data_IF_060295641566
#
_entry.id   IF_060295641566
#
_cell.length_a   1.000
_cell.length_b   1.000
_cell.length_c   1.000
_cell.angle_alpha   90.00
_cell.angle_beta   90.00
_cell.angle_gamma   90.00
#
_symmetry.space_group_name_H-M   'P 1'
#
loop_
_entity.id
_entity.type
_entity.pdbx_description
1 polymer ?
#
# COMPACT_ATOMS: atom_id res chain seq x y z
N UNK A 1 33.79 -23.03 -0.72
CA UNK A 1 32.89 -23.75 -1.56
C UNK A 1 31.73 -22.18 -1.82
N UNK A 2 32.21 -21.67 -2.86
CA UNK A 2 31.67 -20.25 -3.40
C UNK A 2 31.97 -19.86 -4.97
N UNK A 3 31.80 -21.58 -5.61
CA UNK A 3 32.18 -21.75 -7.21
C UNK A 3 30.45 -21.10 -7.94
N UNK A 4 29.80 -21.10 -7.22
CA UNK A 4 28.32 -21.05 -7.95
C UNK A 4 27.26 -19.98 -8.67
N UNK A 5 28.23 -18.97 -8.06
CA UNK A 5 27.80 -17.40 -8.76
C UNK A 5 28.11 -17.11 -10.19
N UNK A 6 30.08 -17.75 -9.85
CA UNK A 6 30.48 -16.37 -11.18
C UNK A 6 30.22 -18.01 -12.44
N UNK A 7 29.63 -18.87 -12.28
CA UNK A 7 29.47 -19.95 -13.20
C UNK A 7 28.21 -18.97 -13.89
N UNK A 8 27.34 -18.50 -13.08
CA UNK A 8 26.01 -18.29 -13.69
C UNK A 8 26.28 -17.16 -14.88
N UNK A 9 27.07 -16.14 -14.86
CA UNK A 9 27.08 -15.14 -15.80
C UNK A 9 27.82 -15.28 -17.02
N UNK A 10 29.35 -16.35 -16.49
CA UNK A 10 29.91 -16.97 -17.53
C UNK A 10 29.22 -17.88 -18.60
N UNK A 11 28.01 -18.32 -17.85
CA UNK A 11 27.07 -19.05 -18.75
C UNK A 11 26.27 -18.72 -19.77
N UNK A 12 25.52 -17.10 -19.40
CA UNK A 12 25.14 -16.43 -19.70
C UNK A 12 25.74 -15.62 -20.91
N UNK A 13 26.74 -15.61 -20.94
CA UNK A 13 27.56 -14.92 -22.15
C UNK A 13 27.88 -15.66 -23.18
N UNK A 14 28.05 -17.26 -22.99
CA UNK A 14 28.27 -18.15 -23.41
C UNK A 14 26.88 -18.50 -24.41
N UNK A 15 25.61 -18.55 -23.79
CA UNK A 15 24.91 -18.52 -24.72
C UNK A 15 24.22 -17.58 -25.63
N UNK A 16 24.43 -16.41 -25.15
CA UNK A 16 24.34 -14.91 -25.80
C UNK A 16 25.41 -14.87 -27.42
N UNK A 17 26.62 -15.30 -26.96
CA UNK A 17 27.67 -15.64 -28.09
C UNK A 17 27.58 -17.05 -29.07
N UNK A 18 26.68 -17.71 -27.92
CA UNK A 18 25.99 -19.23 -29.01
C UNK A 18 24.76 -18.55 -30.32
N UNK A 19 24.19 -17.67 -29.71
CA UNK A 19 22.93 -17.08 -30.46
C UNK A 19 23.22 -16.11 -31.76
N UNK A 20 23.94 -15.11 -31.04
CA UNK A 20 25.01 -14.33 -32.12
C UNK A 20 26.15 -14.49 -33.25
N UNK A 21 26.67 -15.50 -32.84
CA UNK A 21 27.26 -16.59 -33.88
C UNK A 21 26.03 -17.28 -34.94
N UNK A 22 24.78 -17.82 -34.58
CA UNK A 22 24.36 -18.54 -35.46
C UNK A 22 23.75 -17.63 -36.27
N UNK A 23 23.39 -15.97 -35.54
CA UNK A 23 22.94 -14.40 -36.42
C UNK A 23 23.83 -14.61 -37.54
N UNK A 24 25.22 -14.33 -37.17
CA UNK A 24 26.21 -13.73 -38.28
C UNK A 24 26.03 -15.03 -38.59
N UNK A 25 26.12 -16.37 -38.65
CA UNK A 25 25.90 -17.10 -39.65
C UNK A 25 25.14 -17.45 -40.36
N UNK A 26 23.99 -16.68 -40.24
CA UNK A 26 22.22 -16.70 -41.11
C UNK A 26 21.86 -17.93 -40.83
N UNK A 27 22.29 -18.84 -40.44
CA UNK A 27 21.45 -19.87 -39.32
C UNK A 27 20.35 -19.86 -38.38
N UNK A 28 19.56 -20.87 -38.68
CA UNK A 28 18.41 -20.97 -37.81
C UNK A 28 19.27 -20.73 -36.11
N UNK A 29 18.52 -20.01 -34.95
CA UNK A 29 18.91 -19.64 -33.72
C UNK A 29 19.17 -21.40 -33.12
N UNK A 30 20.00 -21.98 -32.93
CA UNK A 30 20.07 -23.01 -32.03
C UNK A 30 18.84 -23.23 -30.89
N UNK A 31 18.56 -24.57 -31.03
CA UNK A 31 17.33 -24.52 -30.14
C UNK A 31 18.15 -25.13 -28.23
N UNK A 32 16.93 -25.28 -27.66
CA UNK A 32 17.49 -25.78 -26.17
C UNK A 32 18.18 -26.90 -26.35
N UNK A 33 18.16 -28.29 -26.74
CA UNK A 33 18.78 -29.05 -26.72
C UNK A 33 20.60 -29.18 -27.14
N UNK A 34 20.18 -28.00 -28.42
CA UNK A 34 22.09 -28.22 -28.64
C UNK A 34 22.56 -26.78 -27.83
N UNK A 35 21.86 -26.68 -26.90
CA UNK A 35 22.58 -25.36 -25.75
C UNK A 35 23.03 -26.06 -25.06
N UNK A 36 21.77 -27.40 -24.26
CA UNK A 36 22.74 -28.00 -23.49
C UNK A 36 24.07 -28.83 -23.73
N UNK A 37 23.72 -29.12 -25.57
CA UNK A 37 24.92 -30.00 -25.40
C UNK A 37 25.97 -29.29 -25.22
N UNK A 38 26.08 -28.17 -25.93
CA UNK A 38 27.41 -27.02 -25.97
C UNK A 38 27.87 -26.41 -25.16
N UNK A 39 26.67 -26.40 -23.97
CA UNK A 39 27.22 -25.78 -22.60
C UNK A 39 27.57 -26.37 -21.95
N UNK A 40 26.70 -27.58 -21.57
CA UNK A 40 27.07 -28.26 -20.21
C UNK A 40 25.64 -28.18 -19.24
N UNK A 41 24.74 -27.07 -19.77
CA UNK A 41 23.75 -26.29 -18.48
C UNK A 41 23.13 -27.52 -18.39
N UNK A 42 22.07 -27.55 -17.19
CA UNK A 42 20.70 -28.21 -17.17
C UNK A 42 20.00 -26.81 -18.13
N UNK A 43 18.79 -28.17 -18.53
CA UNK A 43 17.50 -27.34 -18.87
C UNK A 43 16.43 -26.24 -18.61
N UNK A 44 16.78 -26.64 -17.44
CA UNK A 44 15.99 -25.31 -16.71
C UNK A 44 16.83 -23.86 -16.18
N UNK A 45 18.31 -23.66 -16.15
CA UNK A 45 19.23 -22.75 -16.62
C UNK A 45 19.28 -22.53 -17.95
N UNK A 46 19.35 -22.76 -18.95
CA UNK A 46 19.03 -22.80 -20.46
C UNK A 46 17.74 -21.99 -20.02
N UNK A 47 16.72 -22.12 -19.89
CA UNK A 47 15.36 -21.78 -19.76
C UNK A 47 15.16 -20.70 -19.26
N UNK A 48 15.49 -20.67 -17.98
CA UNK A 48 15.63 -19.41 -17.14
C UNK A 48 16.63 -18.06 -17.80
N UNK A 49 17.62 -18.29 -18.75
CA UNK A 49 18.58 -17.44 -19.25
C UNK A 49 18.03 -16.91 -20.41
N UNK A 50 17.16 -17.76 -21.20
CA UNK A 50 16.43 -17.41 -22.47
C UNK A 50 15.28 -16.78 -21.96
N UNK A 51 14.47 -17.12 -21.00
CA UNK A 51 13.24 -15.96 -20.66
C UNK A 51 14.11 -14.63 -20.28
N UNK A 52 15.15 -14.65 -20.11
CA UNK A 52 16.01 -13.07 -18.94
C UNK A 52 16.00 -12.66 -20.38
N UNK A 53 16.90 -13.24 -21.63
CA UNK A 53 17.14 -12.66 -22.58
C UNK A 53 16.18 -11.99 -23.95
N UNK A 54 15.19 -13.09 -23.74
CA UNK A 54 13.75 -11.69 -24.24
C UNK A 54 13.43 -11.20 -23.22
N UNK A 55 13.15 -11.10 -21.81
CA UNK A 55 12.51 -10.02 -21.56
C UNK A 55 13.34 -9.19 -21.89
N UNK A 56 15.17 -8.77 -21.94
CA UNK A 56 15.60 -7.68 -22.42
C UNK A 56 15.52 -6.81 -23.11
N UNK A 57 15.65 -7.95 -24.18
CA UNK A 57 15.02 -7.49 -25.51
C UNK A 57 14.12 -6.51 -25.98
N UNK A 58 12.27 -7.13 -25.28
CA UNK A 58 11.83 -6.70 -25.46
C UNK A 58 11.64 -5.48 -24.99
N UNK A 59 12.12 -5.52 -23.47
CA UNK A 59 12.16 -3.68 -23.11
C UNK A 59 13.38 -2.81 -23.54
N UNK A 60 14.46 -3.23 -23.79
CA UNK A 60 15.18 -2.47 -25.65
C UNK A 60 14.38 -2.47 -26.43
N UNK A 61 13.42 -2.98 -27.06
CA UNK A 61 12.55 -2.47 -28.04
C UNK A 61 11.63 -1.62 -27.65
N UNK A 62 11.21 -1.63 -26.89
CA UNK A 62 9.73 -0.61 -25.85
C UNK A 62 10.47 0.99 -25.87
N UNK A 63 11.76 0.53 -25.89
CA UNK A 63 12.53 2.36 -25.06
C UNK A 63 13.25 2.23 -26.59
N UNK A 64 13.43 1.78 -27.65
CA UNK A 64 14.30 2.11 -28.76
C UNK A 64 13.19 2.54 -29.81
N UNK A 65 11.71 2.02 -29.34
CA UNK A 65 10.63 2.26 -30.58
C UNK A 65 10.22 3.97 -30.00
N UNK A 66 10.81 5.06 -31.09
CA UNK A 66 10.51 5.90 -31.43
C UNK A 66 8.95 6.33 -31.01
N UNK A 67 8.66 7.85 -30.47
CA UNK A 67 7.25 8.40 -30.29
C UNK A 67 6.28 8.42 -31.10
N UNK A 68 6.78 7.97 -32.13
CA UNK A 68 5.94 8.12 -33.66
C UNK A 68 5.02 7.81 -33.31
N UNK A 69 3.82 7.59 -32.88
CA UNK A 69 2.46 7.61 -32.95
C UNK A 69 1.82 8.15 -31.58
N UNK A 70 2.14 9.39 -31.64
CA UNK A 70 1.17 10.37 -31.16
C UNK A 70 0.02 10.47 -32.10
N UNK A 71 -1.43 9.69 -31.62
CA UNK A 71 -2.23 9.88 -32.28
C UNK A 71 -2.66 11.00 -32.71
N UNK A 72 -2.53 11.61 -34.20
CA UNK A 72 -2.70 12.94 -35.14
C UNK A 72 -3.85 13.74 -34.29
N UNK A 73 -4.07 14.70 -33.49
CA UNK A 73 -5.50 15.48 -33.35
C UNK A 73 -5.56 15.77 -34.92
N UNK A 74 -6.44 16.15 -35.22
CA UNK A 74 -6.67 16.78 -36.58
C UNK A 74 -7.48 18.27 -35.99
N UNK A 75 -6.19 19.31 -35.71
CA UNK A 75 -6.28 20.55 -35.94
C UNK A 75 -6.07 20.68 -37.30
N UNK A 76 -7.07 20.80 -37.67
CA UNK A 76 -7.41 21.65 -39.20
C UNK A 76 -6.88 23.28 -39.31
N UNK A 77 -5.64 23.30 -39.63
CA UNK A 77 -5.18 24.99 -39.84
C UNK A 77 -5.70 25.15 -41.11
N UNK A 78 -6.58 26.15 -40.86
CA UNK A 78 -7.42 27.00 -41.79
C UNK A 78 -6.49 28.19 -42.10
N UNK A 79 -6.45 28.49 -43.55
CA UNK A 79 -4.97 29.86 -43.81
C UNK A 79 -5.43 31.16 -43.36
N UNK A 80 -4.82 32.14 -43.29
CA UNK A 80 -4.78 33.31 -42.92
C UNK A 80 -5.84 34.44 -43.46
N UNK A 81 -6.99 34.82 -43.09
CA UNK A 81 -8.55 35.38 -43.50
C UNK A 81 -7.35 37.10 -44.21
N UNK A 82 -7.48 37.53 -44.90
CA UNK A 82 -7.58 38.70 -45.62
C UNK A 82 -8.32 39.60 -44.78
N UNK A 83 -7.83 41.36 -44.43
CA UNK A 83 -8.37 41.83 -44.31
C UNK A 83 -9.65 42.69 -45.30
N UNK A 84 -11.24 42.04 -44.72
CA UNK A 84 -12.31 42.99 -45.39
C UNK A 84 -13.10 43.43 -44.67
N UNK A 85 -13.36 44.49 -44.82
CA UNK A 85 -14.86 44.81 -44.65
C UNK A 85 -16.11 44.13 -44.26
N UNK A 86 -16.38 45.41 -42.79
CA UNK A 86 -17.34 44.16 -41.99
C UNK A 86 -19.38 44.44 -42.71
N UNK A 87 -19.77 44.04 -42.22
CA UNK A 87 -21.21 44.06 -42.46
C UNK A 87 -21.69 43.43 -40.96
N UNK A 88 -22.65 44.15 -39.88
CA UNK A 88 -23.19 44.13 -38.41
C UNK A 88 -24.30 42.73 -39.03
N UNK A 89 -24.27 41.28 -38.53
CA UNK A 89 -25.33 40.46 -38.11
C UNK A 89 -25.76 40.25 -36.94
N UNK A 90 -27.05 40.27 -36.28
CA UNK A 90 -27.88 39.71 -35.56
C UNK A 90 -26.81 38.93 -34.47
N UNK A 91 -27.17 38.93 -33.22
CA UNK A 91 -27.19 38.41 -32.18
C UNK A 91 -28.40 36.86 -32.35
N UNK A 92 -28.24 35.90 -31.98
CA UNK A 92 -28.11 34.72 -31.94
C UNK A 92 -29.44 34.54 -31.03
N UNK A 93 -30.48 34.20 -31.00
CA UNK A 93 -31.57 33.70 -29.59
C UNK A 93 -31.09 33.00 -28.46
N UNK A 94 -31.13 32.82 -27.58
CA UNK A 94 -30.84 31.97 -26.29
C UNK A 94 -31.69 30.77 -26.34
N UNK A 95 -30.44 29.74 -26.16
CA UNK A 95 -31.05 28.52 -25.77
C UNK A 95 -31.84 28.33 -24.70
N UNK A 96 -33.10 27.36 -24.87
CA UNK A 96 -34.05 26.90 -23.46
C UNK A 96 -32.81 25.85 -22.50
N UNK A 97 -33.31 26.26 -21.56
CA UNK A 97 -33.39 24.94 -20.20
C UNK A 97 -33.58 24.15 -20.44
N UNK A 98 -33.50 23.12 -20.47
CA UNK A 98 -33.93 22.03 -20.43
C UNK A 98 -33.63 20.98 -18.76
N UNK A 99 -34.61 21.29 -17.91
CA UNK A 99 -35.01 20.98 -16.69
C UNK A 99 -35.50 19.57 -17.19
N UNK A 100 -36.12 19.03 -15.27
CA UNK A 100 -35.86 17.37 -15.40
C UNK A 100 -37.00 16.59 -16.14
N UNK A 101 -36.67 15.13 -16.04
CA UNK A 101 -37.52 14.17 -15.71
C UNK A 101 -36.51 12.91 -15.16
N UNK A 102 -37.45 12.98 -13.78
CA UNK A 102 -38.12 12.03 -13.52
C UNK A 102 -38.75 10.76 -13.82
N UNK A 103 -38.11 9.92 -13.11
CA UNK A 103 -38.32 8.04 -13.31
C UNK A 103 -38.18 7.97 -11.74
N UNK A 104 -40.06 7.11 -11.98
CA UNK A 104 -40.71 6.68 -10.59
C UNK A 104 -39.94 5.21 -10.39
N UNK A 105 -39.72 5.08 -8.63
CA UNK A 105 -39.67 3.74 -8.50
C UNK A 105 -40.60 3.63 -7.19
N UNK A 106 -41.74 3.91 -7.16
CA UNK A 106 -42.83 3.07 -6.27
C UNK A 106 -43.04 1.57 -6.19
N UNK A 107 -42.26 1.65 -4.87
CA UNK A 107 -42.24 0.27 -4.35
C UNK A 107 -42.17 0.14 -2.83
N UNK A 108 -43.23 0.17 -2.68
CA UNK A 108 -44.23 -0.15 -1.29
C UNK A 108 -43.42 -1.39 -0.71
N UNK A 109 -42.69 -1.38 0.27
CA UNK A 109 -42.04 -2.46 1.32
C UNK A 109 -43.27 -1.91 2.75
N UNK A 110 -44.06 -2.43 3.22
CA UNK A 110 -44.96 -2.42 4.77
C UNK A 110 -44.22 -3.13 5.41
N UNK A 111 -43.84 -2.84 6.65
CA UNK A 111 -43.62 -3.17 7.94
C UNK A 111 -44.19 -4.49 7.94
N UNK A 112 -44.12 -5.77 8.36
CA UNK A 112 -44.92 -6.61 9.11
C UNK A 112 -45.71 -6.61 10.56
N UNK A 113 -46.81 -6.61 10.53
CA UNK A 113 -47.04 -6.24 12.22
C UNK A 113 -46.29 -7.15 13.16
N UNK A 114 -46.11 -6.35 14.36
CA UNK A 114 -46.72 -6.65 15.54
C UNK A 114 -47.23 -8.37 16.06
N UNK A 115 -46.60 -8.78 16.39
CA UNK A 115 -47.15 -10.49 17.04
C UNK A 115 -46.14 -10.23 18.28
N UNK A 116 -47.74 -9.95 19.20
CA UNK A 116 -47.56 -10.10 20.64
C UNK A 116 -48.37 -11.61 20.78
N UNK A 117 -47.65 -12.64 21.29
CA UNK A 117 -48.24 -13.82 21.52
C UNK A 117 -48.56 -13.79 23.52
N UNK A 118 -49.87 -13.67 23.69
CA UNK A 118 -50.70 -13.78 25.05
C UNK A 118 -49.82 -14.80 25.81
N UNK A 119 -49.23 -13.81 27.23
CA UNK A 119 -49.32 -14.79 28.05
C UNK A 119 -50.11 -15.86 28.69
N UNK A 120 -50.34 -17.10 28.73
CA UNK A 120 -50.60 -18.13 29.70
C UNK A 120 -49.91 -18.93 30.31
N UNK A 121 -49.36 -18.76 31.76
CA UNK A 121 -49.02 -19.76 32.43
C UNK A 121 -48.33 -18.92 33.86
N UNK A 122 -49.07 -18.77 34.96
CA UNK A 122 -48.99 -18.57 36.08
C UNK A 122 -47.56 -20.24 36.78
N UNK A 123 -46.27 -19.78 36.84
CA UNK A 123 -45.71 -20.17 37.89
C UNK A 123 -44.96 -19.69 38.95
N UNK A 124 -45.81 -20.47 40.18
CA UNK A 124 -45.30 -20.12 41.71
C UNK A 124 -43.87 -19.60 42.02
N UNK A 125 -43.22 -18.13 42.80
CA UNK A 125 -42.23 -18.05 42.99
C UNK A 125 -41.49 -19.46 43.99
N UNK A 126 -40.39 -19.76 44.16
CA UNK A 126 -39.71 -20.26 44.66
C UNK A 126 -39.33 -19.33 45.76
N UNK A 127 -38.71 -19.88 46.94
CA UNK A 127 -37.96 -18.76 47.95
C UNK A 127 -37.42 -18.44 48.21
N UNK A 128 -36.53 -17.13 48.60
CA UNK A 128 -35.18 -16.83 48.47
C UNK A 128 -34.17 -17.63 49.42
N UNK A 129 -33.38 -18.08 48.53
CA UNK A 129 -32.55 -18.75 49.43
C UNK A 129 -31.24 -17.69 50.22
N UNK A 130 -31.39 -17.78 51.71
CA UNK A 130 -30.74 -17.16 52.20
C UNK A 130 -29.64 -16.68 52.07
N UNK A 131 -29.30 -15.09 51.53
CA UNK A 131 -27.33 -15.05 51.53
C UNK A 131 -26.75 -15.50 52.70
N UNK A 132 -25.95 -16.60 52.34
CA UNK A 132 -24.93 -17.37 52.87
C UNK A 132 -23.70 -16.07 52.69
N UNK A 133 -23.17 -15.24 54.03
CA UNK A 133 -22.08 -14.54 54.03
C UNK A 133 -20.74 -15.27 53.57
N UNK A 134 -20.76 -15.25 52.24
CA UNK A 134 -19.15 -15.74 52.40
C UNK A 134 -18.23 -14.80 51.96
N UNK A 135 -17.55 -13.87 52.89
CA UNK A 135 -16.50 -13.77 53.43
C UNK A 135 -15.62 -14.26 52.67
N UNK A 136 -15.60 -13.85 50.99
CA UNK A 136 -14.41 -14.10 50.40
C UNK A 136 -13.63 -12.99 50.30
N UNK A 137 -12.67 -12.75 51.15
CA UNK A 137 -11.28 -11.68 51.10
C UNK A 137 -11.38 -11.25 49.98
N UNK A 138 -11.54 -10.03 49.18
CA UNK A 138 -11.51 -9.65 48.02
C UNK A 138 -10.01 -9.67 47.88
N UNK A 139 -9.01 -10.68 47.71
CA UNK A 139 -7.64 -10.60 47.09
C UNK A 139 -7.39 -9.21 46.76
N UNK A 140 -6.53 -8.30 47.16
CA UNK A 140 -6.64 -7.07 46.34
C UNK A 140 -5.88 -7.41 44.87
N UNK A 141 -7.06 -6.55 43.76
CA UNK A 141 -6.41 -6.69 42.91
C UNK A 141 -5.50 -5.09 42.80
N UNK A 142 -4.31 -5.59 43.06
CA UNK A 142 -3.19 -4.59 42.75
C UNK A 142 -3.47 -4.06 41.47
N UNK A 143 -3.77 -3.26 40.97
CA UNK A 143 -4.19 -2.22 40.25
C UNK A 143 -2.59 -2.24 39.48
N UNK A 144 -1.83 -3.58 38.67
CA UNK A 144 -1.46 -3.57 38.01
C UNK A 144 -1.16 -1.98 36.79
N UNK A 145 -0.09 -1.02 37.37
CA UNK A 145 -0.10 -0.22 36.42
C UNK A 145 0.50 -0.56 35.32
N UNK A 146 -0.14 -0.37 34.24
CA UNK A 146 -0.14 -0.81 32.57
C UNK A 146 0.95 -0.15 31.82
N UNK A 147 1.91 -0.77 31.49
CA UNK A 147 3.11 -0.54 31.24
C UNK A 147 3.33 0.60 30.10
N UNK A 148 3.59 1.63 31.03
CA UNK A 148 3.90 3.00 29.83
C UNK A 148 5.23 3.17 28.78
N UNK A 149 5.43 2.26 28.97
CA UNK A 149 7.13 1.59 27.99
C UNK A 149 6.50 1.33 27.01
N UNK A 150 5.05 0.76 26.20
CA UNK A 150 5.14 0.12 25.13
C UNK A 150 4.70 1.26 23.87
N UNK A 151 3.98 2.25 24.13
CA UNK A 151 3.62 3.03 23.62
C UNK A 151 4.93 3.77 22.54
N UNK A 152 6.03 4.06 23.59
CA UNK A 152 7.54 4.82 23.34
C UNK A 152 8.31 3.30 22.37
N UNK A 153 8.23 2.16 22.53
CA UNK A 153 8.84 1.31 21.71
C UNK A 153 8.12 0.71 20.56
N UNK A 154 7.10 1.42 20.53
CA UNK A 154 6.27 0.96 19.07
C UNK A 154 6.25 2.50 18.39
N UNK A 155 6.80 3.73 18.82
CA UNK A 155 7.26 5.02 18.38
C UNK A 155 8.40 5.26 17.91
N UNK A 156 9.48 4.02 18.73
CA UNK A 156 10.76 4.17 17.84
C UNK A 156 10.65 3.21 17.04
N UNK A 157 10.12 2.15 16.99
CA UNK A 157 10.29 1.20 16.25
C UNK A 157 9.57 1.48 14.38
N UNK A 158 8.64 2.34 14.53
CA UNK A 158 7.72 3.02 13.66
C UNK A 158 8.94 4.70 12.91
N UNK A 159 9.15 5.08 14.02
CA UNK A 159 10.37 5.85 12.95
C UNK A 159 11.57 5.23 12.80
N UNK A 160 12.59 4.52 13.11
CA UNK A 160 13.77 3.65 13.05
C UNK A 160 13.09 3.44 11.79
N UNK A 161 12.47 2.27 11.25
CA UNK A 161 11.45 1.82 10.35
C UNK A 161 11.07 2.73 9.30
N UNK A 162 10.59 3.53 9.39
CA UNK A 162 10.74 4.70 8.17
C UNK A 162 11.89 5.39 8.08
N UNK A 163 12.56 5.75 8.72
CA UNK A 163 14.51 6.49 8.41
C UNK A 163 15.17 4.95 7.51
N UNK A 164 14.83 4.03 8.19
CA UNK A 164 15.46 3.01 7.33
C UNK A 164 15.39 2.59 6.13
N UNK A 165 13.71 2.76 5.63
CA UNK A 165 12.68 2.70 4.62
C UNK A 165 13.56 3.48 3.37
N UNK A 166 13.60 5.07 3.99
CA UNK A 166 13.62 6.09 2.95
C UNK A 166 14.87 6.12 2.54
N UNK A 167 16.27 5.72 3.81
CA UNK A 167 17.93 5.36 3.80
C UNK A 167 17.93 4.58 2.51
N UNK A 168 16.78 2.76 2.55
CA UNK A 168 17.86 2.28 1.61
C UNK A 168 17.51 2.59 0.46
N UNK A 169 16.10 3.31 0.12
CA UNK A 169 15.65 4.04 -1.15
C UNK A 169 16.80 4.61 -1.83
N UNK A 170 16.99 5.64 -1.04
CA UNK A 170 17.93 6.79 -1.30
C UNK A 170 19.47 6.36 -1.74
N UNK A 171 19.78 4.54 -1.07
CA UNK A 171 20.82 4.62 -1.29
C UNK A 171 20.95 3.61 -2.64
N UNK A 172 19.64 2.76 -2.54
CA UNK A 172 19.79 2.20 -4.03
C UNK A 172 19.88 3.15 -5.34
N UNK A 173 19.31 4.85 -5.24
CA UNK A 173 19.46 5.59 -5.98
C UNK A 173 21.63 5.82 -6.46
N UNK A 174 22.25 5.07 -5.48
CA UNK A 174 23.49 5.17 -5.35
C UNK A 174 24.48 3.95 -6.31
N UNK A 175 23.23 2.83 -6.68
CA UNK A 175 23.71 2.01 -7.43
C UNK A 175 23.88 2.45 -9.09
N UNK A 176 25.31 2.17 -9.44
CA UNK A 176 25.62 2.43 -10.88
C UNK A 176 24.80 1.57 -11.77
N UNK A 177 24.10 2.05 -12.77
CA UNK A 177 23.47 1.28 -13.53
C UNK A 177 24.46 0.67 -14.63
N UNK A 178 24.07 -0.90 -15.16
CA UNK A 178 24.52 -1.52 -15.68
C UNK A 178 25.76 -1.06 -17.05
N UNK A 179 25.45 0.22 -17.74
CA UNK A 179 26.30 0.58 -18.27
C UNK A 179 26.60 1.84 -18.29
N UNK A 180 27.40 2.37 -16.99
CA UNK A 180 27.61 3.46 -16.32
C UNK A 180 29.26 3.20 -16.09
N UNK A 181 29.95 4.26 -16.66
CA UNK A 181 31.29 4.11 -16.42
C UNK A 181 32.00 4.26 -15.09
N UNK A 182 33.30 4.41 -15.09
CA UNK A 182 33.95 4.51 -13.78
C UNK A 182 33.74 5.85 -12.85
N UNK A 183 33.34 6.75 -13.62
CA UNK A 183 33.53 8.43 -12.62
C UNK A 183 31.93 8.28 -12.54
N UNK A 184 30.81 7.37 -12.61
CA UNK A 184 29.20 7.85 -12.26
C UNK A 184 29.42 8.03 -11.32
N UNK A 185 28.39 9.13 -10.86
CA UNK A 185 27.83 9.30 -9.50
C UNK A 185 26.62 9.58 -10.05
N UNK A 186 25.72 9.12 -8.40
CA UNK A 186 23.90 9.71 -8.82
C UNK A 186 23.86 10.99 -8.89
N UNK A 187 23.00 11.51 -9.23
CA UNK A 187 22.13 12.88 -9.81
C UNK A 187 21.81 13.03 -8.49
N UNK A 188 21.50 14.50 -7.90
CA UNK A 188 20.97 14.67 -6.97
C UNK A 188 19.84 14.28 -6.93
N UNK A 189 18.99 14.97 -8.15
CA UNK A 189 17.23 14.28 -8.91
C UNK A 189 16.96 12.53 -8.51
N UNK A 190 18.24 12.30 -8.77
CA UNK A 190 17.73 10.34 -8.60
C UNK A 190 17.87 10.07 -7.14
N UNK A 191 18.61 11.06 -5.70
CA UNK A 191 18.39 10.31 -5.10
C UNK A 191 16.85 10.98 -4.13
N UNK A 192 16.63 12.27 -5.08
CA UNK A 192 15.32 12.74 -4.11
C UNK A 192 14.26 11.63 -4.87
N UNK A 193 14.14 11.32 -5.95
CA UNK A 193 13.27 10.81 -6.57
C UNK A 193 12.70 9.44 -5.69
N UNK A 194 13.96 8.30 -5.33
CA UNK A 194 14.05 7.27 -4.62
C UNK A 194 13.78 7.60 -3.28
N UNK A 195 13.38 8.81 -2.84
CA UNK A 195 12.63 9.05 -1.67
C UNK A 195 11.40 9.83 -1.90
N UNK A 196 10.98 10.26 -2.41
CA UNK A 196 9.46 10.43 -3.24
C UNK A 196 8.47 9.74 -2.61
N UNK A 197 8.90 8.30 -3.02
CA UNK A 197 7.52 7.37 -2.56
C UNK A 197 7.22 6.91 -1.59
N UNK A 198 8.38 6.80 -0.86
CA UNK A 198 8.53 6.30 0.67
C UNK A 198 7.86 7.75 1.45
N UNK A 199 7.83 8.64 1.10
CA UNK A 199 7.63 9.67 1.83
C UNK A 199 6.16 9.69 1.60
N UNK A 200 5.92 10.38 0.12
CA UNK A 200 4.18 9.36 -0.14
C UNK A 200 3.17 8.67 0.54
N UNK A 201 3.81 7.51 0.86
CA UNK A 201 2.90 6.63 1.96
C UNK A 201 2.99 6.79 3.09
N UNK A 202 4.31 7.76 4.15
CA UNK A 202 3.86 8.54 5.23
C UNK A 202 3.04 9.38 5.28
N UNK A 203 2.87 10.09 4.33
CA UNK A 203 2.27 11.50 4.46
C UNK A 203 0.85 10.68 4.08
N UNK A 204 0.24 9.71 3.44
CA UNK A 204 -0.48 9.09 3.36
C UNK A 204 -1.56 8.41 4.59
N UNK A 205 -0.79 7.87 5.12
CA UNK A 205 -0.92 7.19 6.78
C UNK A 205 -1.11 8.41 7.41
N UNK A 206 -0.15 9.75 7.64
CA UNK A 206 -0.58 10.74 8.50
C UNK A 206 -2.12 11.41 8.11
N UNK A 207 -2.48 11.67 6.73
CA UNK A 207 -3.91 12.06 6.17
C UNK A 207 -4.60 11.13 6.48
N UNK A 208 -4.77 9.47 6.62
CA UNK A 208 -5.45 8.50 7.32
C UNK A 208 -5.72 9.13 8.81
N UNK A 209 -4.70 8.98 9.25
CA UNK A 209 -4.44 8.78 11.01
C UNK A 209 -5.31 10.28 11.32
N UNK A 210 -5.38 11.71 10.61
CA UNK A 210 -5.78 12.74 11.00
C UNK A 210 -7.49 13.03 10.65
N UNK A 211 -7.70 12.53 9.52
CA UNK A 211 -8.59 13.46 8.92
C UNK A 211 -9.81 12.34 9.87
N UNK A 212 -11.08 13.19 10.05
CA UNK A 212 -12.05 12.88 10.44
C UNK A 212 -12.94 12.30 9.31
N UNK A 213 -12.88 10.80 9.16
CA UNK A 213 -13.50 10.82 7.64
C UNK A 213 -15.23 10.32 8.13
N UNK A 214 -16.35 10.97 7.35
CA UNK A 214 -17.71 10.46 7.69
C UNK A 214 -17.72 9.19 7.58
N UNK A 215 -19.23 8.67 7.61
CA UNK A 215 -19.20 7.60 8.30
C UNK A 215 -19.99 7.07 6.62
N UNK A 216 -19.94 5.56 6.48
CA UNK A 216 -20.43 5.19 4.64
C UNK A 216 -19.14 4.57 3.97
N UNK A 217 -20.04 3.40 3.31
CA UNK A 217 -19.00 2.69 3.12
C UNK A 217 -18.44 3.21 1.38
N UNK A 218 -18.87 4.12 0.89
CA UNK A 218 -17.74 5.04 -0.18
C UNK A 218 -17.25 5.76 1.05
N UNK A 219 -17.05 6.12 2.01
CA UNK A 219 -16.07 6.61 2.39
C UNK A 219 -14.88 5.68 2.93
N UNK A 220 -15.34 4.51 3.62
CA UNK A 220 -14.61 3.32 4.03
C UNK A 220 -13.51 2.56 2.16
N UNK A 221 -13.90 2.62 1.38
CA UNK A 221 -13.36 2.40 0.36
C UNK A 221 -12.73 3.41 -0.41
N UNK A 222 -13.32 4.70 -0.50
CA UNK A 222 -11.82 5.68 -0.61
C UNK A 222 -10.99 6.16 0.22
N UNK A 223 -11.22 5.47 1.13
CA UNK A 223 -10.10 5.86 2.46
C UNK A 223 -9.24 4.49 2.58
N UNK A 224 -9.46 3.11 2.01
CA UNK A 224 -8.66 2.10 2.42
C UNK A 224 -8.26 2.05 0.84
N UNK A 225 -9.41 2.37 -0.54
CA UNK A 225 -8.67 1.99 -1.45
C UNK A 225 -7.69 2.98 -1.71
N UNK A 226 -7.53 4.13 -1.65
CA UNK A 226 -6.86 5.20 -1.99
C UNK A 226 -5.23 4.95 -1.72
N UNK A 227 -5.64 4.94 -0.30
CA UNK A 227 -4.34 4.22 0.12
C UNK A 227 -3.67 2.84 0.01
N UNK A 228 -4.92 2.01 -0.07
CA UNK A 228 -4.16 1.08 -1.00
C UNK A 228 -3.24 0.93 -1.99
N UNK A 229 -3.71 1.59 -2.78
CA UNK A 229 -3.13 1.38 -4.31
C UNK A 229 -1.74 2.49 -4.17
N UNK A 230 -2.01 3.89 -3.44
CA UNK A 230 -0.16 4.12 -2.79
C UNK A 230 0.50 2.94 -2.58
N UNK A 231 0.16 2.50 -1.39
CA UNK A 231 0.85 1.36 -0.53
C UNK A 231 1.44 0.33 -1.26
N UNK A 232 0.77 0.20 -2.08
CA UNK A 232 0.99 -1.20 -3.54
C UNK A 232 1.52 -0.91 -4.63
N UNK A 233 1.69 0.33 -4.78
CA UNK A 233 2.94 1.31 -5.86
C UNK A 233 4.34 1.57 -5.17
N UNK A 234 4.41 2.17 -3.94
CA UNK A 234 5.08 2.26 -3.44
C UNK A 234 6.40 1.26 -2.51
N UNK A 235 5.02 -0.07 -2.36
CA UNK A 235 5.87 -1.27 -2.15
C UNK A 235 6.28 -2.28 -3.58
N UNK A 236 5.98 -1.83 -4.09
CA UNK A 236 6.77 -2.68 -5.55
C UNK A 236 8.11 -1.70 -5.94
N UNK A 237 8.10 -0.58 -5.96
CA UNK A 237 9.08 0.27 -6.31
C UNK A 237 9.96 0.38 -5.41
N UNK A 238 9.77 0.04 -4.14
CA UNK A 238 10.42 0.55 -2.96
C UNK A 238 11.17 -0.83 -2.87
N UNK A 239 10.33 -2.26 -2.89
CA UNK A 239 10.64 -3.68 -2.32
C UNK A 239 11.93 -3.79 -3.69
N UNK A 240 11.71 -3.16 -5.25
CA UNK A 240 13.04 -3.38 -6.43
C UNK A 240 14.04 -2.98 -5.65
N UNK A 241 14.01 -1.55 -5.38
CA UNK A 241 15.28 -0.92 -4.73
C UNK A 241 16.10 -1.78 -3.93
N UNK A 242 15.44 -1.91 -2.61
CA UNK A 242 15.82 -2.31 -1.69
C UNK A 242 16.61 -3.81 -1.63
N UNK A 243 15.87 -4.71 -2.90
CA UNK A 243 15.76 -5.99 -3.53
C UNK A 243 17.52 -5.60 -4.18
N UNK A 244 17.41 -4.69 -5.06
CA UNK A 244 18.46 -4.32 -5.81
C UNK A 244 19.87 -4.18 -5.07
N UNK A 245 19.42 -3.54 -3.92
CA UNK A 245 20.72 -2.65 -3.26
C UNK A 245 21.24 -3.73 -2.40
N UNK A 246 20.33 -5.36 -1.63
CA UNK A 246 21.51 -6.41 -1.19
C UNK A 246 21.58 -6.97 -2.19
N UNK A 247 21.02 -7.20 -2.82
CA UNK A 247 21.79 -8.10 -4.15
C UNK A 247 23.05 -7.65 -4.74
N UNK A 248 23.37 -6.46 -4.76
CA UNK A 248 24.61 -5.49 -4.93
C UNK A 248 25.81 -5.45 -3.58
N UNK A 249 25.20 -5.79 -3.00
CA UNK A 249 26.19 -6.28 -1.31
C UNK A 249 25.94 -7.74 -1.10
N UNK A 250 25.92 -8.62 -2.04
CA UNK A 250 26.11 -9.96 -2.70
C UNK A 250 25.37 -10.78 -1.02
N UNK A 251 23.99 -9.95 -0.74
CA UNK A 251 22.98 -11.18 -0.16
C UNK A 251 22.63 -12.14 -1.05
N UNK A 252 22.53 -13.00 0.06
CA UNK A 252 21.53 -14.12 -1.06
C UNK A 252 20.10 -13.59 -1.28
N UNK A 253 19.30 -14.42 -2.51
CA UNK A 253 18.84 -13.96 -3.46
C UNK A 253 17.36 -14.19 -2.22
N UNK A 254 17.47 -14.95 -1.06
CA UNK A 254 16.52 -15.00 -0.21
C UNK A 254 16.41 -14.13 0.68
N UNK A 255 17.71 -13.80 1.29
CA UNK A 255 17.80 -12.23 1.85
C UNK A 255 17.42 -11.22 1.44
N UNK A 256 18.24 -11.33 0.30
CA UNK A 256 17.52 -9.98 -0.49
C UNK A 256 16.29 -9.60 -1.01
N UNK A 257 15.51 -10.61 -0.74
CA UNK A 257 13.90 -10.38 -0.48
C UNK A 257 12.99 -10.55 0.60
N UNK A 258 13.67 -11.00 1.91
CA UNK A 258 13.35 -11.13 3.58
C UNK A 258 13.36 -9.33 3.59
N UNK A 259 14.61 -9.21 3.40
CA UNK A 259 15.11 -7.97 4.10
C UNK A 259 14.14 -7.11 4.34
N UNK A 260 13.57 -6.73 3.12
CA UNK A 260 12.38 -5.33 3.32
C UNK A 260 10.98 -5.64 3.60
N UNK A 261 11.01 -7.03 3.79
CA UNK A 261 9.80 -7.71 4.39
C UNK A 261 9.67 -7.57 5.97
N UNK A 262 10.93 -7.78 6.45
CA UNK A 262 11.23 -7.31 7.59
C UNK A 262 11.25 -6.10 8.22
N UNK A 263 11.80 -5.04 7.54
CA UNK A 263 11.27 -3.81 8.36
C UNK A 263 10.02 -3.27 7.64
N UNK A 264 8.97 -3.42 6.85
CA UNK A 264 7.86 -3.47 6.80
C UNK A 264 6.97 -3.84 7.73
N UNK A 265 7.48 -5.07 7.98
CA UNK A 265 6.46 -5.64 9.23
C UNK A 265 6.59 -5.05 10.63
N UNK A 266 8.34 -4.73 10.95
CA UNK A 266 8.12 -3.66 12.32
C UNK A 266 7.26 -2.90 12.05
N UNK A 267 7.61 -2.45 10.70
CA UNK A 267 6.04 -0.48 10.91
C UNK A 267 4.89 -0.99 11.41
N UNK A 268 4.50 -2.28 10.21
CA UNK A 268 3.03 -2.77 10.11
C UNK A 268 3.03 -3.10 11.82
N UNK A 269 3.52 -3.77 12.53
CA UNK A 269 3.73 -4.27 14.07
C UNK A 269 3.89 -2.89 15.23
N UNK A 270 4.21 -2.03 14.77
CA UNK A 270 4.64 -0.80 15.55
C UNK A 270 3.39 0.22 15.42
N UNK A 271 2.84 -0.09 14.65
CA UNK A 271 1.73 1.19 13.65
C UNK A 271 0.55 0.66 14.46
N UNK A 272 0.31 -0.65 14.29
CA UNK A 272 -1.09 -1.53 15.04
C UNK A 272 -0.75 -1.03 16.58
N UNK A 273 0.26 -1.53 16.91
CA UNK A 273 0.87 -1.28 18.75
C UNK A 273 0.19 -0.06 19.00
N UNK A 274 0.56 1.28 18.01
CA UNK A 274 0.19 2.21 18.23
C UNK A 274 -1.20 2.54 18.30
N UNK A 275 -2.18 1.64 17.45
CA UNK A 275 -3.51 1.98 17.08
C UNK A 275 -4.26 1.06 18.93
N UNK A 276 -3.66 0.24 19.23
CA UNK A 276 -4.06 -0.29 19.86
C UNK A 276 -4.78 0.33 21.27
N UNK A 277 -6.09 -0.27 21.25
CA UNK A 277 -7.08 0.55 22.51
C UNK A 277 -5.95 0.47 23.49
N UNK A 278 -5.14 1.40 24.54
CA UNK A 278 -4.60 1.57 25.74
C UNK A 278 -5.70 1.08 26.57
N UNK A 279 -5.96 -0.12 27.54
CA UNK A 279 -6.61 -0.56 28.07
C UNK A 279 -7.75 1.13 28.81
N UNK A 280 -8.88 1.21 28.81
CA UNK A 280 -9.52 2.62 29.73
C UNK A 280 -9.12 1.69 30.77
N UNK A 281 -8.96 2.87 31.79
CA UNK A 281 -9.18 2.40 33.32
C UNK A 281 -10.86 2.35 33.81
N UNK A 282 -11.03 1.00 33.68
CA UNK A 282 -12.01 0.29 34.11
C UNK A 282 -12.12 0.06 35.97
N UNK A 283 -12.88 1.36 36.22
CA UNK A 283 -13.08 1.75 37.51
C UNK A 283 -12.92 2.73 38.08
N UNK A 284 -13.76 3.87 37.36
CA UNK A 284 -14.08 4.70 39.17
C UNK A 284 -15.19 4.40 39.27
N UNK A 285 -15.26 3.64 40.21
CA UNK A 285 -16.82 3.24 40.83
C UNK A 285 -17.37 4.66 40.88
N UNK A 286 -18.64 4.83 40.51
CA UNK A 286 -19.42 6.29 40.59
C UNK A 286 -19.24 7.00 42.23
N UNK A 287 -18.65 7.64 42.57
CA UNK A 287 -18.44 8.51 43.77
C UNK A 287 -19.54 8.80 43.77
N UNK A 288 -20.36 8.16 45.00
CA UNK A 288 -21.75 8.51 45.79
C UNK A 288 -22.33 9.62 45.44
N UNK A 289 -23.34 10.54 44.95
CA UNK A 289 -23.49 11.83 45.32
C UNK A 289 -23.41 12.18 46.60
N UNK A 290 -22.77 13.16 46.91
CA UNK A 290 -22.77 13.68 48.47
C UNK A 290 -24.23 14.18 48.80
N UNK A 291 -24.16 13.56 49.85
CA UNK A 291 -25.78 13.38 50.53
C UNK A 291 -26.30 15.06 50.54
N UNK A 292 -27.22 15.76 49.94
CA UNK A 292 -27.90 16.77 50.40
C UNK A 292 -28.13 17.15 51.44
N UNK A 293 -27.49 17.83 52.03
CA UNK A 293 -27.61 18.47 53.27
C UNK A 293 -28.74 19.27 53.03
N UNK A 294 -29.93 18.94 53.19
CA UNK A 294 -31.05 19.92 53.52
C UNK A 294 -31.11 20.59 54.36
N UNK A 295 -31.95 22.10 54.07
CA UNK A 295 -31.47 23.06 55.76
C UNK A 295 -32.65 22.58 56.20
N UNK A 296 -32.30 22.39 57.09
CA UNK A 296 -33.42 22.49 58.13
C UNK A 296 -34.29 23.39 58.54
N UNK A 297 -35.70 23.15 58.37
CA UNK A 297 -36.47 24.29 58.37
C UNK A 297 -36.45 24.45 60.24
N UNK A 298 -36.48 25.59 60.72
CA UNK A 298 -37.22 26.27 61.40
C UNK A 298 -38.18 26.46 62.01
N UNK A 299 -39.01 26.08 62.61
CA UNK A 299 -40.35 26.19 63.06
C UNK A 299 -40.16 27.48 64.06
N UNK A 300 -41.75 28.74 63.50
CA UNK A 300 -41.38 29.94 64.73
C UNK A 300 -42.92 29.84 63.55
#
# INVERSE_FOLDING_TARGET
MTTTATNGVDLEHRIRQLLEDARRAGRRPPGRPTLRKETGATEHQIRQILDRLENTTATARRTLAPASRQPATNTTTAPPPEPGTGEPGDPPPPEPATGPAAADNTGANDPPPSRQPDNPASHEPPAPPSPTTSTSDPGEHQPTTAPTGGRLVAWTGFIFGSLVSIAANVLAAWLPPPSANADWTPTLAAQIGAAVWPTALLLSVEVLARVRWPRGWAWILARYGGVGIVALGSAVISYGHIHDLLAAWGYSVLAASVGPLVVDGLMVISGFALLAPTGGRAGDPARPPAASTAPERSPA
#
